data_IF_699404095496
#
_entry.id   IF_699404095496
#
_cell.length_a   1.000
_cell.length_b   1.000
_cell.length_c   1.000
_cell.angle_alpha   90.00
_cell.angle_beta   90.00
_cell.angle_gamma   90.00
#
_symmetry.space_group_name_H-M   'P 1'
#
loop_
_entity.id
_entity.type
_entity.pdbx_description
1 polymer ?
#
# COMPACT_ATOMS: atom_id res chain seq x y z
N UNK A 1 -1.83 4.04 15.08
CA UNK A 1 -2.76 4.59 13.67
C UNK A 1 -2.32 5.41 12.80
N UNK A 2 -0.94 5.88 13.02
CA UNK A 2 -0.23 6.62 11.86
C UNK A 2 -0.54 5.94 10.69
N UNK A 3 0.16 4.89 10.82
CA UNK A 3 0.27 4.56 9.28
C UNK A 3 -0.55 4.42 8.57
N UNK A 4 -1.98 4.02 8.83
CA UNK A 4 -3.33 4.29 8.32
C UNK A 4 -3.50 5.44 7.76
N UNK A 5 -3.25 6.56 8.72
CA UNK A 5 -2.98 8.05 7.98
C UNK A 5 -2.10 8.30 6.92
N UNK A 6 -0.97 7.52 7.03
CA UNK A 6 -0.13 7.70 5.57
C UNK A 6 -0.59 6.91 4.46
N UNK A 7 -1.16 5.62 4.90
CA UNK A 7 -1.84 5.28 3.77
C UNK A 7 -2.92 5.73 2.99
N UNK A 8 -3.65 6.20 3.72
CA UNK A 8 -4.62 6.78 2.78
C UNK A 8 -4.05 8.18 2.27
N UNK A 9 -3.25 9.08 2.97
CA UNK A 9 -2.36 9.95 1.90
C UNK A 9 -1.24 9.80 0.96
N UNK A 10 -1.17 8.44 0.87
CA UNK A 10 -0.15 8.06 -0.52
C UNK A 10 -1.62 7.76 -1.76
N UNK A 11 -2.50 6.88 -1.10
CA UNK A 11 -3.72 6.64 -2.18
C UNK A 11 -4.00 8.48 -2.46
N UNK A 12 -4.12 9.35 -1.70
CA UNK A 12 -4.39 10.45 -2.26
C UNK A 12 -6.04 10.71 -1.77
N UNK A 13 -6.22 10.06 -0.63
CA UNK A 13 -7.66 10.15 -0.02
C UNK A 13 -7.47 11.22 1.30
N UNK A 14 -8.20 11.96 1.88
CA UNK A 14 -8.88 12.73 2.96
C UNK A 14 -9.33 11.54 4.02
N UNK A 15 -10.24 11.12 3.71
CA UNK A 15 -11.13 10.34 4.34
C UNK A 15 -11.63 8.68 3.95
N UNK A 16 -12.08 7.64 4.79
CA UNK A 16 -12.23 6.46 4.37
C UNK A 16 -13.65 6.95 3.80
N UNK A 17 -14.35 7.42 3.64
CA UNK A 17 -15.78 7.44 2.90
C UNK A 17 -14.92 8.06 1.50
N UNK A 18 -14.39 9.15 1.34
CA UNK A 18 -13.55 9.62 0.09
C UNK A 18 -13.10 8.59 -0.89
N UNK A 19 -12.17 7.28 -0.04
CA UNK A 19 -11.37 6.87 -0.79
C UNK A 19 -12.14 5.42 -1.27
N UNK A 20 -13.43 5.31 -0.53
CA UNK A 20 -14.87 4.27 -1.48
C UNK A 20 -15.36 4.82 -2.36
N UNK A 21 -15.46 6.71 -2.47
CA UNK A 21 -16.43 7.00 -3.25
C UNK A 21 -15.32 6.99 -4.71
N UNK A 22 -13.88 6.97 -4.54
CA UNK A 22 -12.91 7.49 -5.54
C UNK A 22 -12.73 5.64 -5.88
N UNK A 23 -13.04 4.66 -5.19
CA UNK A 23 -12.80 3.17 -5.80
C UNK A 23 -13.97 2.89 -6.78
N UNK A 24 -15.12 3.40 -5.89
CA UNK A 24 -16.57 3.07 -6.98
C UNK A 24 -16.55 4.11 -8.00
N UNK A 25 -15.82 4.95 -8.32
CA UNK A 25 -16.48 5.70 -9.58
C UNK A 25 -15.25 5.60 -10.66
N UNK A 26 -14.41 4.30 -10.15
CA UNK A 26 -13.06 4.30 -10.96
C UNK A 26 -12.24 5.05 -11.22
N UNK A 27 -11.85 6.20 -10.56
CA UNK A 27 -11.02 6.94 -10.29
C UNK A 27 -9.48 6.59 -9.83
N UNK A 28 -9.69 5.46 -8.78
CA UNK A 28 -8.22 4.87 -7.76
C UNK A 28 -8.62 3.77 -8.72
N UNK A 29 -7.27 3.60 -9.18
CA UNK A 29 -6.81 1.95 -9.80
C UNK A 29 -6.32 1.49 -9.13
N UNK A 30 -6.42 -0.06 -9.18
CA UNK A 30 -5.65 -0.79 -8.68
C UNK A 30 -4.78 -2.02 -9.76
N UNK A 31 -3.72 -2.72 -9.19
CA UNK A 31 -2.98 -3.67 -10.13
C UNK A 31 -3.17 -4.94 -9.53
N UNK A 32 -2.92 -5.93 -9.91
CA UNK A 32 -2.34 -7.25 -9.46
C UNK A 32 -1.22 -7.57 -9.76
N UNK A 33 -0.65 -7.85 -8.52
CA UNK A 33 0.44 -7.96 -8.56
C UNK A 33 0.97 -9.63 -9.17
N UNK A 34 1.66 -10.34 -9.99
CA UNK A 34 2.56 -11.95 -10.36
C UNK A 34 3.07 -12.08 -8.84
N UNK A 35 3.01 -13.30 -8.53
CA UNK A 35 4.09 -14.11 -7.78
C UNK A 35 5.19 -13.56 -7.32
N UNK A 36 5.75 -13.43 -8.79
CA UNK A 36 7.01 -12.91 -8.64
C UNK A 36 7.62 -11.19 -8.05
N UNK A 37 6.12 -10.50 -8.05
CA UNK A 37 6.26 -9.45 -8.34
C UNK A 37 6.10 -9.01 -6.40
N UNK A 38 5.17 -9.95 -6.03
CA UNK A 38 5.16 -10.21 -4.28
C UNK A 38 6.16 -10.56 -3.54
N UNK A 39 7.06 -11.31 -4.07
CA UNK A 39 8.19 -11.57 -3.96
C UNK A 39 9.39 -10.43 -3.68
N UNK A 40 9.53 -9.86 -4.61
CA UNK A 40 10.08 -8.61 -4.99
C UNK A 40 9.66 -7.60 -4.58
N UNK A 41 8.18 -7.25 -4.39
CA UNK A 41 7.71 -5.95 -3.23
C UNK A 41 7.67 -6.50 -2.08
N UNK A 42 8.81 -7.34 -1.34
CA UNK A 42 8.73 -7.26 -0.18
C UNK A 42 10.62 -7.26 0.02
N UNK A 43 11.17 -7.90 1.57
CA UNK A 43 12.79 -7.85 1.56
C UNK A 43 13.42 -9.08 0.79
N UNK A 44 14.21 -8.79 0.43
CA UNK A 44 14.67 -9.58 -0.87
C UNK A 44 16.24 -9.62 -0.96
N UNK A 45 17.11 -10.50 -1.40
CA UNK A 45 18.44 -10.93 -1.46
C UNK A 45 19.88 -9.89 -0.99
N UNK A 46 19.15 -10.39 0.81
CA UNK A 46 20.23 -9.79 1.48
C UNK A 46 20.91 -10.78 2.55
N UNK A 47 21.89 -10.44 2.97
CA UNK A 47 22.80 -11.48 3.74
C UNK A 47 22.47 -11.34 5.21
N UNK A 48 21.80 -10.50 5.80
CA UNK A 48 21.52 -10.35 6.83
C UNK A 48 20.38 -8.94 6.89
N UNK A 49 18.85 -9.35 7.32
CA UNK A 49 17.88 -8.20 7.81
C UNK A 49 17.54 -8.24 9.30
N UNK A 50 17.18 -7.24 10.05
CA UNK A 50 16.62 -7.14 11.23
C UNK A 50 15.44 -6.36 10.66
N UNK A 51 13.65 -6.80 10.93
CA UNK A 51 12.86 -6.34 11.14
C UNK A 51 12.20 -5.39 12.00
N UNK A 52 12.80 -4.14 12.55
CA UNK A 52 12.25 -3.01 13.04
C UNK A 52 10.76 -2.70 13.09
N UNK A 53 9.94 -3.09 13.69
CA UNK A 53 8.31 -2.45 13.51
C UNK A 53 8.81 -0.96 14.83
N UNK A 54 7.98 0.03 14.37
CA UNK A 54 8.29 1.07 15.55
C UNK A 54 7.67 0.90 16.90
#
# INVERSE_FOLDING_TARGET
MHAVKQGFQDLGATSIARSWQRLDSGEQRLERLTGAAQAEGGVHDLHTFDKRSW
#
